data_IF_130390084220
#
_entry.id   IF_130390084220
#
_cell.length_a   1.000
_cell.length_b   1.000
_cell.length_c   1.000
_cell.angle_alpha   90.00
_cell.angle_beta   90.00
_cell.angle_gamma   90.00
#
_symmetry.space_group_name_H-M   'P 1'
#
loop_
_entity.id
_entity.type
_entity.pdbx_description
1 polymer ?
#
# COMPACT_ATOMS: atom_id res chain seq x y z
N UNK A 1 73.02 -18.54 45.51
CA UNK A 1 72.54 -17.40 44.43
C UNK A 1 71.22 -18.09 43.88
N UNK A 2 69.83 -17.70 44.35
CA UNK A 2 69.05 -17.00 43.89
C UNK A 2 68.86 -17.50 42.81
N UNK A 3 67.50 -18.02 42.70
CA UNK A 3 66.31 -17.72 42.33
C UNK A 3 65.84 -17.73 40.80
N UNK A 4 64.49 -18.66 39.94
CA UNK A 4 63.72 -17.96 40.45
C UNK A 4 62.43 -18.83 39.77
N UNK A 5 61.71 -19.49 40.99
CA UNK A 5 60.18 -20.33 39.89
C UNK A 5 59.83 -19.98 38.93
N UNK A 6 59.65 -20.68 37.57
CA UNK A 6 58.93 -20.22 36.42
C UNK A 6 57.47 -20.49 36.51
N UNK A 7 56.89 -18.91 36.99
CA UNK A 7 55.09 -18.92 37.16
C UNK A 7 54.75 -19.27 36.04
N UNK A 8 54.19 -20.49 35.51
CA UNK A 8 53.49 -20.66 34.25
C UNK A 8 51.92 -20.01 34.48
N UNK A 9 51.60 -18.79 33.76
CA UNK A 9 50.29 -18.24 34.02
C UNK A 9 49.65 -19.15 33.00
N UNK A 10 48.64 -20.11 33.31
CA UNK A 10 47.41 -20.28 33.00
C UNK A 10 46.54 -19.09 32.64
N UNK A 11 46.50 -18.76 31.39
CA UNK A 11 45.18 -18.15 30.82
C UNK A 11 44.06 -18.35 30.60
N UNK A 12 43.07 -18.34 31.25
CA UNK A 12 41.74 -19.26 30.85
C UNK A 12 40.78 -18.32 29.81
N UNK A 13 40.84 -19.19 28.60
CA UNK A 13 40.26 -19.02 27.61
C UNK A 13 38.64 -18.77 27.93
N UNK A 14 38.34 -17.50 28.09
CA UNK A 14 36.69 -17.20 28.44
C UNK A 14 35.99 -17.89 26.90
N UNK A 15 35.43 -18.42 26.59
CA UNK A 15 34.35 -18.88 25.29
C UNK A 15 33.13 -18.28 25.94
N UNK A 16 33.26 -16.91 24.79
CA UNK A 16 32.11 -15.85 24.79
C UNK A 16 31.61 -16.73 23.85
N UNK A 17 30.10 -17.49 24.91
CA UNK A 17 28.75 -17.90 24.34
C UNK A 17 28.22 -16.99 23.77
N UNK A 18 27.54 -16.63 22.61
CA UNK A 18 26.54 -15.63 22.27
C UNK A 18 25.23 -15.41 22.63
N UNK A 19 25.32 -14.42 23.36
CA UNK A 19 24.14 -14.66 23.94
C UNK A 19 23.03 -14.19 23.14
N UNK A 20 22.10 -15.51 22.93
CA UNK A 20 20.74 -16.03 21.85
C UNK A 20 20.13 -15.15 22.54
N UNK A 21 19.72 -13.86 22.69
CA UNK A 21 18.72 -12.69 22.46
C UNK A 21 17.48 -13.58 21.64
N UNK A 22 16.64 -14.14 22.26
CA UNK A 22 15.25 -14.73 21.61
C UNK A 22 14.24 -13.41 21.58
N UNK A 23 14.19 -13.07 20.34
CA UNK A 23 13.27 -12.01 20.49
C UNK A 23 11.72 -12.81 20.65
N UNK A 24 11.47 -12.26 22.01
CA UNK A 24 9.91 -12.42 22.07
C UNK A 24 9.10 -11.63 21.55
N UNK A 25 8.31 -11.59 20.31
CA UNK A 25 7.00 -11.15 19.62
C UNK A 25 6.27 -10.54 20.84
N UNK A 26 5.71 -9.51 20.75
CA UNK A 26 4.20 -9.20 21.51
C UNK A 26 3.25 -10.01 20.88
N UNK A 27 2.10 -9.81 21.77
CA UNK A 27 0.86 -10.43 21.14
C UNK A 27 0.30 -9.67 20.07
N UNK A 28 -0.15 -10.50 19.36
CA UNK A 28 -0.98 -9.77 17.89
C UNK A 28 -2.19 -9.63 18.25
N UNK A 29 -2.55 -8.20 18.35
CA UNK A 29 -3.83 -7.85 18.39
C UNK A 29 -4.30 -7.30 16.52
N UNK A 30 -5.33 -7.99 16.33
CA UNK A 30 -5.97 -8.10 15.25
C UNK A 30 -7.11 -7.43 14.05
N UNK A 31 -7.26 -5.91 15.76
CA UNK A 31 -8.41 -5.35 15.58
C UNK A 31 -8.22 -4.40 14.38
N UNK A 32 -6.85 -3.45 14.32
CA UNK A 32 -6.68 -2.21 13.22
C UNK A 32 -6.66 -3.28 11.89
N UNK A 33 -5.87 -4.61 11.67
CA UNK A 33 -6.03 -5.24 10.55
C UNK A 33 -7.00 -5.72 9.85
N UNK A 34 -8.20 -6.30 10.27
CA UNK A 34 -9.73 -6.40 10.08
C UNK A 34 -10.39 -4.82 9.92
N UNK A 35 -10.14 -4.05 10.83
CA UNK A 35 -10.68 -3.00 10.50
C UNK A 35 -10.56 -2.27 8.61
N UNK A 36 -8.98 -2.39 8.48
CA UNK A 36 -8.68 -1.72 7.48
C UNK A 36 -8.78 -3.01 6.37
N UNK A 37 -8.97 -4.28 6.14
CA UNK A 37 -9.82 -5.07 5.52
C UNK A 37 -11.45 -4.54 4.99
N UNK A 38 -11.94 -4.35 6.23
CA UNK A 38 -13.43 -3.81 6.08
C UNK A 38 -13.57 -2.65 5.41
N UNK A 39 -12.72 -1.85 5.66
CA UNK A 39 -12.61 -0.33 4.56
C UNK A 39 -12.12 -0.51 3.27
N UNK A 40 -11.38 -1.66 3.30
CA UNK A 40 -11.39 -1.75 1.42
C UNK A 40 -12.20 -2.18 1.35
N UNK A 41 -13.15 -3.42 1.23
CA UNK A 41 -14.00 -3.51 0.75
C UNK A 41 -14.88 -2.52 0.17
N UNK A 42 -15.02 -1.23 0.66
CA UNK A 42 -15.37 -0.58 -0.07
C UNK A 42 -15.13 0.14 -1.06
N UNK A 43 -13.68 0.44 -1.06
CA UNK A 43 -12.98 0.62 -2.18
C UNK A 43 -12.61 -0.65 -3.03
N UNK A 44 -12.57 -1.83 -2.96
CA UNK A 44 -13.34 -2.99 -3.96
C UNK A 44 -14.01 -2.58 -4.82
N UNK A 45 -15.58 -2.67 -3.90
CA UNK A 45 -17.07 -2.12 -4.54
C UNK A 45 -17.16 -1.52 -5.57
N UNK A 46 -16.24 0.24 -5.23
CA UNK A 46 -16.25 1.46 -5.93
C UNK A 46 -15.36 0.91 -7.34
N UNK A 47 -14.49 0.34 -7.04
CA UNK A 47 -13.69 0.09 -8.49
C UNK A 47 -14.09 -0.86 -9.47
N UNK A 48 -14.71 -1.76 -8.40
CA UNK A 48 -15.38 -2.71 -9.77
C UNK A 48 -16.73 -2.14 -10.05
N UNK A 49 -17.26 -1.11 -9.63
CA UNK A 49 -18.40 -0.60 -10.49
C UNK A 49 -17.84 0.02 -11.77
N UNK A 50 -16.75 0.91 -11.52
CA UNK A 50 -16.32 1.54 -12.38
C UNK A 50 -15.15 0.85 -13.31
N UNK A 51 -14.68 -0.11 -13.30
CA UNK A 51 -14.01 -0.67 -14.21
C UNK A 51 -15.20 -1.90 -15.18
N UNK A 52 -16.22 -2.54 -14.65
CA UNK A 52 -17.51 -2.70 -15.11
C UNK A 52 -18.09 -1.43 -16.38
N UNK A 53 -18.06 -0.59 -15.69
CA UNK A 53 -18.58 0.78 -16.45
C UNK A 53 -17.80 0.89 -18.10
N UNK A 54 -16.45 0.93 -17.27
CA UNK A 54 -15.46 0.96 -18.63
C UNK A 54 -15.64 0.12 -19.33
N UNK A 55 -15.17 -1.13 -18.80
CA UNK A 55 -15.05 -2.25 -20.13
C UNK A 55 -16.72 -2.95 -20.65
N UNK A 56 -17.86 -2.38 -20.26
CA UNK A 56 -18.65 -2.95 -21.08
C UNK A 56 -19.88 -1.36 -21.75
N UNK A 57 -19.40 -0.19 -21.55
CA UNK A 57 -19.93 1.20 -22.16
C UNK A 57 -18.35 1.48 -23.04
N UNK A 58 -18.55 1.36 -24.17
CA UNK A 58 -17.37 1.78 -25.10
C UNK A 58 -17.33 3.39 -25.15
N UNK A 59 -18.78 4.19 -25.13
CA UNK A 59 -19.18 5.49 -25.13
C UNK A 59 -18.31 6.44 -23.94
N UNK A 60 -18.63 5.12 -22.62
CA UNK A 60 -18.08 5.81 -21.32
C UNK A 60 -16.54 5.99 -21.42
N UNK A 61 -15.51 4.84 -21.51
CA UNK A 61 -14.44 4.46 -22.12
C UNK A 61 -14.08 5.55 -22.74
N UNK A 62 -14.67 6.16 -24.36
CA UNK A 62 -14.50 6.61 -25.11
C UNK A 62 -14.15 8.33 -24.54
N UNK A 63 -15.26 8.40 -23.56
CA UNK A 63 -15.07 10.07 -22.85
C UNK A 63 -14.14 10.02 -22.09
N UNK A 64 -13.65 9.05 -20.88
CA UNK A 64 -12.50 9.04 -20.25
C UNK A 64 -11.12 9.78 -21.03
N UNK A 65 -11.20 8.63 -21.95
CA UNK A 65 -9.67 8.78 -22.89
C UNK A 65 -9.83 9.93 -23.25
N UNK A 66 -10.71 10.33 -24.22
CA UNK A 66 -10.75 11.88 -24.82
C UNK A 66 -10.59 12.75 -23.84
N UNK A 67 -10.77 12.91 -22.58
CA UNK A 67 -11.15 13.46 -21.75
C UNK A 67 -9.49 13.53 -20.99
N UNK A 68 -8.59 12.57 -21.39
CA UNK A 68 -7.04 12.81 -20.45
C UNK A 68 -6.08 13.25 -21.86
N UNK A 69 -6.98 12.96 -23.45
CA UNK A 69 -6.00 13.41 -24.03
C UNK A 69 -6.06 14.82 -24.12
N UNK A 70 -7.16 15.31 -23.97
CA UNK A 70 -7.07 17.10 -23.63
C UNK A 70 -6.87 17.57 -22.23
N UNK A 71 -6.43 16.35 -21.61
CA UNK A 71 -5.38 17.08 -20.70
C UNK A 71 -7.06 17.41 -19.13
N UNK A 72 -8.36 17.27 -19.72
CA UNK A 72 -9.00 17.75 -18.57
C UNK A 72 -9.28 16.83 -17.44
N UNK A 73 -8.69 17.36 -16.59
CA UNK A 73 -8.60 16.85 -15.11
C UNK A 73 -10.39 16.70 -14.55
N UNK A 74 -10.61 17.67 -14.94
CA UNK A 74 -11.97 18.14 -14.11
C UNK A 74 -12.98 17.18 -14.57
N UNK A 75 -13.39 17.19 -16.00
CA UNK A 75 -14.46 16.16 -16.31
C UNK A 75 -13.73 14.74 -16.26
N UNK A 76 -12.73 13.88 -16.07
CA UNK A 76 -12.09 13.10 -15.70
C UNK A 76 -12.82 12.80 -14.21
N UNK A 77 -12.41 13.63 -13.57
CA UNK A 77 -13.24 13.52 -11.74
C UNK A 77 -14.53 13.41 -12.11
N UNK A 78 -14.79 14.11 -12.87
CA UNK A 78 -16.90 14.11 -13.28
C UNK A 78 -17.45 12.85 -13.68
N UNK A 79 -17.00 11.68 -14.31
CA UNK A 79 -16.89 10.43 -15.21
C UNK A 79 -16.40 9.87 -14.23
N UNK A 80 -15.23 9.44 -13.42
CA UNK A 80 -15.50 8.80 -12.38
C UNK A 80 -16.34 8.94 -11.11
N UNK A 81 -16.44 9.86 -10.78
CA UNK A 81 -17.71 10.31 -9.91
C UNK A 81 -18.77 9.47 -10.33
N UNK A 82 -19.83 9.62 -11.29
CA UNK A 82 -20.72 8.91 -12.28
C UNK A 82 -20.55 7.42 -12.43
N UNK A 83 -19.26 7.40 -12.25
CA UNK A 83 -19.58 5.44 -12.67
C UNK A 83 -19.55 5.19 -11.18
N UNK A 84 -19.98 5.77 -9.99
CA UNK A 84 -20.40 5.61 -8.39
C UNK A 84 -19.08 5.60 -7.75
N UNK A 85 -18.19 5.79 -8.16
CA UNK A 85 -16.81 6.08 -6.97
C UNK A 85 -17.02 7.82 -5.91
N UNK A 86 -16.94 6.97 -4.73
CA UNK A 86 -17.93 8.16 -4.21
C UNK A 86 -16.45 8.57 -2.48
N UNK A 87 -15.50 7.33 -3.17
CA UNK A 87 -14.21 7.68 -1.76
C UNK A 87 -13.40 8.94 -2.57
N UNK A 88 -12.35 8.93 -1.61
CA UNK A 88 -11.25 9.87 -1.80
C UNK A 88 -10.45 9.37 -3.28
N UNK A 89 -10.21 9.93 -4.41
CA UNK A 89 -9.71 9.58 -5.55
C UNK A 89 -8.81 10.36 -5.99
N UNK A 90 -7.53 10.40 -6.01
CA UNK A 90 -6.08 10.94 -6.12
C UNK A 90 -6.05 10.75 -8.44
N UNK A 91 -6.02 11.41 -8.95
CA UNK A 91 -5.92 10.58 -10.74
C UNK A 91 -5.07 11.38 -11.34
N UNK A 92 -4.30 10.82 -11.74
CA UNK A 92 -3.27 10.94 -12.75
C UNK A 92 -3.53 10.34 -14.19
N UNK A 93 -3.01 11.25 -15.26
CA UNK A 93 -3.04 10.16 -16.77
C UNK A 93 -1.96 10.92 -17.89
N UNK A 94 -1.98 10.46 -18.76
CA UNK A 94 -1.01 10.66 -19.81
C UNK A 94 -1.81 10.09 -20.74
N UNK A 95 -1.77 10.76 -22.31
CA UNK A 95 -1.89 9.72 -23.28
C UNK A 95 -2.45 8.41 -23.54
N UNK A 96 -1.60 7.47 -22.60
CA UNK A 96 -1.52 6.56 -22.81
C UNK A 96 -2.48 5.16 -21.59
N UNK A 97 -2.43 5.54 -20.32
CA UNK A 97 -2.90 5.37 -19.21
C UNK A 97 -3.34 6.42 -18.19
N UNK A 98 -3.96 5.50 -17.53
CA UNK A 98 -4.99 6.25 -16.01
C UNK A 98 -4.51 5.71 -14.73
N UNK A 99 -4.20 6.21 -13.73
CA UNK A 99 -3.90 6.04 -12.78
C UNK A 99 -4.76 6.41 -11.56
N UNK A 100 -5.38 5.91 -10.73
CA UNK A 100 -6.46 6.07 -10.05
C UNK A 100 -6.21 5.47 -8.69
N UNK A 101 -5.93 6.46 -7.53
CA UNK A 101 -5.54 5.96 -6.02
C UNK A 101 -6.69 6.57 -5.04
N UNK A 102 -7.13 5.74 -5.11
CA UNK A 102 -8.59 5.70 -3.99
C UNK A 102 -8.10 5.09 -2.36
N UNK A 103 -8.70 6.18 -1.66
CA UNK A 103 -8.53 6.33 0.02
C UNK A 103 -9.13 6.14 0.69
N UNK A 104 -9.43 5.59 1.82
CA UNK A 104 -10.87 5.33 3.31
C UNK A 104 -10.11 5.73 4.49
N UNK A 105 -11.06 6.47 5.03
CA UNK A 105 -10.83 6.13 6.75
C UNK A 105 -11.17 5.63 7.32
N UNK A 106 -10.49 5.52 8.23
CA UNK A 106 -10.71 4.07 9.55
C UNK A 106 -10.70 4.89 10.81
N UNK A 107 -11.96 5.19 11.71
CA UNK A 107 -11.82 6.08 12.69
C UNK A 107 -10.82 7.53 12.13
N UNK A 108 -10.21 8.21 12.77
CA UNK A 108 -9.43 9.44 12.41
C UNK A 108 -8.35 9.61 11.71
N UNK A 109 -7.86 8.64 11.08
CA UNK A 109 -7.00 7.66 10.63
C UNK A 109 -6.74 7.43 8.96
N UNK A 110 -6.01 8.18 8.34
CA UNK A 110 -6.01 7.49 6.87
C UNK A 110 -5.81 6.27 6.77
N UNK A 111 -6.14 5.23 6.33
CA UNK A 111 -5.72 3.58 6.34
C UNK A 111 -5.59 3.30 4.91
N UNK A 112 -6.40 2.87 4.26
CA UNK A 112 -6.21 1.89 3.21
C UNK A 112 -6.41 2.55 1.85
N UNK A 113 -5.29 2.85 1.02
CA UNK A 113 -5.42 2.98 -0.37
C UNK A 113 -5.39 1.64 -1.36
N UNK A 114 -6.06 1.97 -2.44
CA UNK A 114 -6.20 1.18 -3.58
C UNK A 114 -6.26 1.63 -5.01
N UNK A 115 -4.74 1.47 -5.51
CA UNK A 115 -4.22 1.73 -6.81
C UNK A 115 -4.80 0.79 -8.50
N UNK A 116 -5.30 1.60 -9.11
CA UNK A 116 -5.74 1.24 -10.29
C UNK A 116 -4.95 1.67 -11.19
N UNK A 117 -4.44 1.04 -12.02
CA UNK A 117 -3.78 1.90 -13.59
C UNK A 117 -4.30 0.76 -14.48
N UNK A 118 -4.38 1.47 -15.51
CA UNK A 118 -5.33 1.31 -16.83
C UNK A 118 -5.11 1.87 -18.17
N UNK A 119 -4.40 0.85 -19.05
CA UNK A 119 -4.14 1.45 -20.18
C UNK A 119 -4.37 1.56 -21.78
N UNK A 120 -4.70 2.25 -22.60
CA UNK A 120 -5.32 2.09 -23.81
C UNK A 120 -4.54 2.58 -24.79
N UNK A 121 -2.84 2.81 -24.72
CA UNK A 121 -1.98 2.33 -25.69
C UNK A 121 -0.80 1.92 -25.04
#
# INVERSE_FOLDING_TARGET
MYSAYQNRYFYPYYLHYPTIHQRVYPQVDVTLFKQSAESMKKLLKETTLLVNKLSSSPSFAYQVMNAAQQSNQKEIERLIKSAGVTSKAEISFNPDNIHLELSSKTGSTNCCHLTVALRWQ
#
